data_IF_081943284029
#
_entry.id   IF_081943284029
#
_cell.length_a   1.000
_cell.length_b   1.000
_cell.length_c   1.000
_cell.angle_alpha   90.00
_cell.angle_beta   90.00
_cell.angle_gamma   90.00
#
_symmetry.space_group_name_H-M   'P 1'
#
loop_
_entity.id
_entity.type
_entity.pdbx_description
1 polymer ?
#
# COMPACT_ATOMS: atom_id res chain seq x y z
N UNK A 1 5.00 -11.33 -24.65
CA UNK A 1 6.33 -11.23 -24.31
C UNK A 1 5.68 -10.10 -22.69
N UNK A 2 5.27 -10.87 -21.84
CA UNK A 2 4.75 -9.91 -21.03
C UNK A 2 6.15 -9.18 -20.14
N UNK A 3 6.32 -7.90 -20.02
CA UNK A 3 7.24 -7.49 -19.11
C UNK A 3 6.62 -7.78 -17.41
N UNK A 4 7.30 -8.50 -17.15
CA UNK A 4 6.72 -8.58 -15.53
C UNK A 4 7.39 -7.50 -14.56
N UNK A 5 6.89 -6.32 -14.67
CA UNK A 5 7.39 -5.17 -13.96
C UNK A 5 7.42 -6.09 -12.20
N UNK A 6 8.16 -6.16 -11.49
CA UNK A 6 8.22 -6.05 -10.24
C UNK A 6 8.02 -4.98 -9.56
N UNK A 7 7.05 -4.81 -9.02
CA UNK A 7 7.10 -2.83 -8.49
C UNK A 7 7.90 -3.44 -7.22
N UNK A 8 8.91 -2.87 -7.46
CA UNK A 8 9.97 -2.87 -6.27
C UNK A 8 8.99 -2.93 -4.39
N UNK A 9 9.00 -4.09 -3.74
CA UNK A 9 8.28 -3.82 -2.72
C UNK A 9 8.70 -3.56 -1.64
N UNK A 10 8.26 -2.40 -1.89
CA UNK A 10 9.35 -1.66 -0.42
C UNK A 10 9.23 -1.75 0.94
N UNK A 11 8.16 -2.15 1.28
CA UNK A 11 7.89 -2.43 2.77
C UNK A 11 6.16 -3.51 2.73
N UNK A 12 6.43 -4.98 3.19
CA UNK A 12 5.20 -5.04 4.01
C UNK A 12 5.53 -4.78 5.81
N UNK A 13 4.34 -4.21 5.79
CA UNK A 13 3.72 -3.96 7.53
C UNK A 13 3.19 -4.45 8.17
N UNK A 14 2.08 -5.25 7.51
CA UNK A 14 1.36 -6.15 8.43
C UNK A 14 0.94 -7.38 7.74
N UNK A 15 1.41 -8.41 8.85
CA UNK A 15 0.85 -9.78 8.74
C UNK A 15 -0.10 -10.23 9.81
N UNK A 16 -1.01 -10.61 9.53
CA UNK A 16 -2.04 -11.62 10.33
C UNK A 16 -1.75 -12.60 10.51
N UNK A 17 -1.95 -13.57 11.43
CA UNK A 17 -1.80 -15.33 11.76
C UNK A 17 -2.04 -16.05 10.35
N UNK A 18 -3.24 -15.37 9.53
CA UNK A 18 -4.03 -16.01 8.68
C UNK A 18 -3.37 -16.08 7.45
N UNK A 19 -1.86 -14.73 7.05
CA UNK A 19 -1.03 -14.68 5.93
C UNK A 19 -1.93 -13.79 5.03
N UNK A 20 -3.21 -12.51 5.22
CA UNK A 20 -2.87 -11.27 5.25
C UNK A 20 -1.94 -10.04 5.31
N UNK A 21 -2.19 -9.21 4.13
CA UNK A 21 -0.70 -8.93 4.53
C UNK A 21 -1.20 -6.96 3.73
N UNK A 22 -0.50 -6.00 4.47
CA UNK A 22 0.01 -4.88 3.93
C UNK A 22 0.60 -4.37 3.27
N UNK A 23 0.84 -3.63 1.50
CA UNK A 23 1.55 -3.45 1.10
C UNK A 23 1.40 -1.85 0.63
N UNK A 24 3.11 -1.20 1.09
CA UNK A 24 2.85 0.28 0.28
C UNK A 24 4.05 0.64 0.08
N UNK A 25 3.62 0.83 -1.26
CA UNK A 25 4.64 1.76 -2.80
C UNK A 25 4.09 2.31 -3.43
N UNK A 26 5.41 2.71 -4.45
CA UNK A 26 4.26 3.73 -5.64
C UNK A 26 3.49 2.76 -6.25
N UNK A 27 2.76 3.78 -6.92
CA UNK A 27 1.63 3.04 -7.67
C UNK A 27 2.33 2.41 -9.13
N UNK A 28 1.33 1.24 -9.51
CA UNK A 28 1.65 0.45 -10.74
C UNK A 28 2.01 1.07 -11.48
N UNK A 29 1.23 2.60 -12.17
CA UNK A 29 1.30 3.56 -13.31
C UNK A 29 2.32 4.39 -13.53
N UNK A 30 3.53 4.68 -12.54
CA UNK A 30 4.58 5.42 -12.57
C UNK A 30 4.41 6.63 -12.59
N UNK A 31 2.84 7.08 -11.82
CA UNK A 31 2.63 8.51 -11.70
C UNK A 31 2.95 9.58 -10.46
N UNK A 32 4.23 8.32 -9.65
CA UNK A 32 4.65 9.11 -8.52
C UNK A 32 3.67 9.80 -7.16
N UNK A 33 2.40 8.11 -7.25
CA UNK A 33 1.70 8.30 -6.23
C UNK A 33 2.13 7.51 -5.25
N UNK A 34 1.38 7.53 -4.23
CA UNK A 34 2.01 5.91 -2.99
C UNK A 34 0.48 5.09 -3.04
N UNK A 35 0.67 3.51 -3.10
CA UNK A 35 -0.40 3.05 -3.15
C UNK A 35 -0.09 2.48 -1.65
N UNK A 36 -1.61 1.96 -1.20
CA UNK A 36 -1.58 1.11 0.05
C UNK A 36 -2.44 0.46 -0.21
N UNK A 37 -1.98 -0.88 -0.46
CA UNK A 37 -2.75 -2.17 -1.02
C UNK A 37 -2.96 -3.22 0.08
N UNK A 38 -4.62 -3.69 0.61
CA UNK A 38 -4.43 -5.04 0.95
C UNK A 38 -4.52 -6.20 0.59
N UNK A 39 -3.91 -7.36 0.98
CA UNK A 39 -3.83 -8.66 0.46
C UNK A 39 -4.38 -9.42 0.95
N UNK A 40 -5.19 -10.50 0.91
CA UNK A 40 -5.94 -11.70 1.71
C UNK A 40 -4.56 -12.69 1.42
N UNK A 41 -5.44 -14.23 2.13
CA UNK A 41 -4.17 -14.99 2.08
C UNK A 41 -4.18 -15.86 0.86
N UNK A 42 -4.78 -15.64 -0.03
CA UNK A 42 -4.34 -15.88 -1.45
C UNK A 42 -3.47 -15.30 -2.53
N UNK A 43 -3.41 -13.56 -1.55
CA UNK A 43 -2.56 -12.64 -2.42
C UNK A 43 -3.69 -12.29 -3.34
N UNK A 44 -5.07 -12.05 -3.43
CA UNK A 44 -5.41 -11.54 -3.82
C UNK A 44 -5.56 -10.02 -3.41
N UNK A 45 -5.70 -8.51 -4.17
CA UNK A 45 -5.79 -7.19 -3.73
C UNK A 45 -7.59 -7.49 -3.17
N UNK A 46 -8.10 -6.85 -2.42
CA UNK A 46 -9.06 -6.72 -1.27
C UNK A 46 -10.04 -5.14 -1.33
N UNK A 47 -8.57 -4.87 -0.94
CA UNK A 47 -8.61 -3.18 -1.18
C UNK A 47 -7.37 -2.14 -1.65
N UNK A 48 -7.98 -1.23 -2.13
CA UNK A 48 -6.88 -0.15 -2.43
C UNK A 48 -7.08 1.20 -1.87
N UNK A 49 -6.02 1.80 -1.48
CA UNK A 49 -5.76 3.48 -1.84
C UNK A 49 -4.84 3.73 -2.26
N UNK A 50 -4.58 5.14 -3.35
CA UNK A 50 -4.33 5.82 -4.24
C UNK A 50 -4.40 7.12 -3.97
N UNK A 51 -3.14 7.96 -3.04
CA UNK A 51 -3.06 9.23 -2.85
C UNK A 51 -1.72 10.28 -3.15
N UNK A 52 -1.82 11.28 -3.34
CA UNK A 52 -0.27 11.88 -3.57
C UNK A 52 0.50 11.56 -2.07
N UNK A 53 2.04 12.11 -2.11
CA UNK A 53 2.73 11.98 -1.05
C UNK A 53 2.05 13.22 0.55
N UNK A 54 1.55 14.36 -0.59
CA UNK A 54 1.15 15.23 0.25
C UNK A 54 -0.13 14.74 1.05
N UNK A 55 -1.00 14.46 0.51
CA UNK A 55 -2.37 13.81 0.79
C UNK A 55 -1.83 12.56 2.24
N UNK A 56 -0.72 11.35 1.84
CA UNK A 56 0.21 10.61 2.77
C UNK A 56 0.09 11.50 4.17
N UNK A 57 0.74 12.63 3.74
CA UNK A 57 0.94 13.45 5.02
C UNK A 57 -0.42 13.43 5.75
N UNK A 58 -0.71 14.39 5.50
CA UNK A 58 -2.20 14.94 5.92
C UNK A 58 -2.89 13.87 6.75
N UNK A 59 -3.05 12.21 5.98
CA UNK A 59 -3.09 11.40 6.94
C UNK A 59 -2.86 10.74 7.79
N UNK A 60 -1.67 10.94 7.71
CA UNK A 60 -0.38 10.59 9.16
C UNK A 60 -1.11 11.57 9.96
N UNK A 61 -0.87 12.50 9.78
CA UNK A 61 -1.09 13.92 10.76
C UNK A 61 -2.79 14.13 11.24
N UNK A 62 -3.87 13.38 10.59
CA UNK A 62 -4.91 13.07 11.08
C UNK A 62 -5.29 12.10 11.99
N UNK A 63 -4.25 11.25 11.72
CA UNK A 63 -3.95 9.78 12.71
C UNK A 63 -3.19 10.01 13.76
N UNK A 64 -2.41 10.77 14.08
CA UNK A 64 -1.15 10.99 14.83
C UNK A 64 -2.17 12.26 15.93
N UNK A 65 -3.37 13.09 15.33
CA UNK A 65 -4.07 13.55 15.91
C UNK A 65 -5.21 13.19 16.47
N UNK A 66 -5.76 11.76 16.26
CA UNK A 66 -7.08 10.65 16.37
C UNK A 66 -5.95 9.66 17.69
N UNK A 67 -4.46 10.47 17.86
CA UNK A 67 -4.21 9.18 18.93
C UNK A 67 -3.80 7.53 18.53
N UNK A 68 -3.79 7.00 17.36
CA UNK A 68 -4.59 5.91 16.75
C UNK A 68 -2.59 5.86 15.55
#
# INVERSE_FOLDING_TARGET
MAHDYEIETIKRIYTNGTGEYIHIGPDAEGLDLLDIRQYDDTGKCTARITMSKEQAKLVKQALDELGI
#
